data_IF_528469901243
#
_entry.id   IF_528469901243
#
_cell.length_a   1.000
_cell.length_b   1.000
_cell.length_c   1.000
_cell.angle_alpha   90.00
_cell.angle_beta   90.00
_cell.angle_gamma   90.00
#
_symmetry.space_group_name_H-M   'P 1'
#
loop_
_entity.id
_entity.type
_entity.pdbx_description
1 polymer ?
#
# COMPACT_ATOMS: atom_id res chain seq x y z
N UNK A 1 -28.98 8.97 1.83
CA UNK A 1 -27.15 9.66 1.20
C UNK A 1 -26.43 9.83 2.07
N UNK A 2 -25.38 9.61 1.65
CA UNK A 2 -24.09 10.16 2.09
C UNK A 2 -24.03 11.55 2.28
N UNK A 3 -24.07 12.94 3.32
CA UNK A 3 -23.35 13.80 3.58
C UNK A 3 -21.95 14.33 3.09
N UNK A 4 -21.00 13.28 2.96
CA UNK A 4 -19.56 13.34 2.54
C UNK A 4 -19.30 12.06 1.36
N UNK A 5 -18.03 12.65 0.95
CA UNK A 5 -17.22 11.25 0.55
C UNK A 5 -17.61 10.29 1.51
N UNK A 6 -17.26 8.93 0.71
CA UNK A 6 -16.86 8.01 1.54
C UNK A 6 -16.13 6.78 0.71
N UNK A 7 -15.31 6.41 1.35
CA UNK A 7 -14.53 5.12 0.77
C UNK A 7 -14.25 4.06 1.51
N UNK A 8 -14.28 2.93 0.60
CA UNK A 8 -14.59 1.81 1.39
C UNK A 8 -12.90 1.18 0.73
N UNK A 9 -12.26 0.83 1.95
CA UNK A 9 -11.11 0.06 1.57
C UNK A 9 -10.76 -0.96 2.95
N UNK A 10 -9.66 -1.31 2.43
CA UNK A 10 -9.42 -2.85 3.67
C UNK A 10 -8.10 -1.73 4.10
N UNK A 11 -7.89 -2.52 5.77
CA UNK A 11 -6.49 -1.96 6.04
C UNK A 11 -5.82 -1.58 5.95
N UNK A 12 -4.32 -0.67 6.01
CA UNK A 12 -3.48 -0.65 4.76
C UNK A 12 -3.15 -1.05 3.71
N UNK A 13 -4.23 -0.37 3.02
CA UNK A 13 -4.50 -0.46 1.32
C UNK A 13 -3.52 0.96 0.93
N UNK A 14 -2.42 0.06 -0.13
CA UNK A 14 -1.55 1.00 -0.59
C UNK A 14 -2.46 2.41 -1.69
N UNK A 15 -3.75 1.35 -2.44
CA UNK A 15 -4.56 2.13 -3.51
C UNK A 15 -5.26 3.16 -2.80
N UNK A 16 -5.63 3.00 -1.14
CA UNK A 16 -6.50 4.10 -0.61
C UNK A 16 -5.55 4.88 0.11
N UNK A 17 -4.43 4.62 0.71
CA UNK A 17 -3.33 5.81 1.09
C UNK A 17 -3.11 6.72 0.31
N UNK A 18 -3.17 6.41 -1.27
CA UNK A 18 -3.12 7.61 -2.23
C UNK A 18 -3.65 9.28 -2.05
N UNK A 19 -5.22 8.33 -1.39
CA UNK A 19 -6.32 9.76 -1.20
C UNK A 19 -6.14 9.82 0.25
N UNK A 20 -5.69 9.10 0.85
CA UNK A 20 -4.91 9.73 2.14
C UNK A 20 -4.10 10.66 2.19
N UNK A 21 -3.03 10.40 1.77
CA UNK A 21 -1.96 11.87 1.34
C UNK A 21 -2.42 12.74 0.32
N UNK A 22 -3.20 12.81 -0.39
CA UNK A 22 -4.05 13.97 -1.29
C UNK A 22 -4.57 14.58 -0.28
N UNK A 23 -5.58 14.18 0.49
CA UNK A 23 -6.26 14.65 2.25
C UNK A 23 -5.00 15.20 2.87
N UNK A 24 -4.32 14.72 3.01
CA UNK A 24 -3.23 15.72 4.42
C UNK A 24 -2.41 16.38 3.59
N UNK A 25 -2.11 16.18 2.42
CA UNK A 25 -1.64 17.73 1.41
C UNK A 25 -2.11 18.71 1.60
N UNK A 26 -3.75 18.32 1.41
CA UNK A 26 -4.57 19.94 2.14
C UNK A 26 -5.09 19.85 3.32
N UNK A 27 -5.08 19.52 4.55
CA UNK A 27 -5.79 19.91 5.45
C UNK A 27 -6.90 19.24 5.36
N UNK A 28 -7.64 18.09 5.01
CA UNK A 28 -8.88 17.96 4.44
C UNK A 28 -9.25 16.58 4.88
N UNK A 29 -8.51 16.07 5.65
CA UNK A 29 -8.74 14.34 6.33
C UNK A 29 -10.25 14.55 6.45
N UNK A 30 -11.13 15.42 7.14
CA UNK A 30 -12.59 15.41 7.08
C UNK A 30 -13.49 15.38 5.67
N UNK A 31 -12.74 15.89 5.08
CA UNK A 31 -13.59 15.38 3.89
C UNK A 31 -14.11 14.10 3.02
N UNK A 32 -13.42 13.20 3.62
CA UNK A 32 -13.52 11.97 3.01
C UNK A 32 -14.12 10.93 4.66
N UNK A 33 -15.07 10.61 4.85
CA UNK A 33 -14.80 9.15 5.67
C UNK A 33 -14.59 7.98 4.81
N UNK A 34 -13.70 7.06 5.74
CA UNK A 34 -13.05 6.19 5.05
C UNK A 34 -13.69 4.94 6.13
N UNK A 35 -14.28 4.21 5.26
CA UNK A 35 -15.10 2.62 5.98
C UNK A 35 -14.31 1.47 5.60
N UNK A 36 -13.90 0.76 6.58
CA UNK A 36 -12.92 -0.52 6.79
C UNK A 36 -13.91 -1.50 6.35
N UNK A 37 -13.84 -2.45 5.59
CA UNK A 37 -13.96 -3.32 5.00
C UNK A 37 -13.49 -4.64 5.33
N UNK A 38 -13.56 -5.82 6.13
CA UNK A 38 -12.93 -6.61 6.65
C UNK A 38 -12.78 -7.73 5.09
N UNK A 39 -11.55 -7.91 4.81
CA UNK A 39 -11.29 -8.62 3.84
C UNK A 39 -11.53 -10.02 3.74
N UNK A 40 -11.49 -10.68 5.24
CA UNK A 40 -11.00 -11.81 5.88
C UNK A 40 -12.56 -12.45 5.66
N UNK A 41 -13.56 -11.93 5.18
CA UNK A 41 -15.18 -12.01 5.13
C UNK A 41 -15.62 -12.40 3.99
N UNK A 42 -16.66 -12.82 3.17
CA UNK A 42 -17.47 -12.91 2.22
C UNK A 42 -17.87 -11.28 2.19
N UNK A 43 -17.82 -10.55 0.95
CA UNK A 43 -17.93 -9.47 0.42
C UNK A 43 -19.48 -8.83 1.03
N UNK A 44 -19.81 -7.55 2.16
CA UNK A 44 -21.09 -7.19 2.13
C UNK A 44 -22.32 -7.03 0.95
N UNK A 45 -23.18 -7.84 0.44
CA UNK A 45 -24.01 -8.11 -0.51
C UNK A 45 -24.57 -6.37 -0.85
N UNK A 46 -24.49 -5.69 -0.06
CA UNK A 46 -25.10 -4.40 -0.38
C UNK A 46 -23.51 -3.23 -1.09
N UNK A 47 -22.55 -3.33 -0.70
CA UNK A 47 -21.56 -3.09 -1.13
C UNK A 47 -21.09 -3.70 -2.84
N UNK A 48 -21.42 -5.46 -2.79
CA UNK A 48 -21.85 -5.94 -4.53
C UNK A 48 -22.38 -5.01 -5.36
N UNK A 49 -23.93 -4.88 -4.39
CA UNK A 49 -25.00 -4.06 -5.76
C UNK A 49 -24.43 -2.75 -5.88
N UNK A 50 -23.64 -2.04 -5.22
CA UNK A 50 -23.32 -0.83 -5.38
C UNK A 50 -22.11 -0.66 -6.74
N UNK A 51 -20.91 -2.15 -6.21
CA UNK A 51 -19.97 -1.76 -7.19
C UNK A 51 -19.79 -2.79 -8.53
N UNK A 52 -21.42 -3.45 -9.00
CA UNK A 52 -21.94 -4.26 -9.80
C UNK A 52 -21.27 -5.74 -9.99
N UNK A 53 -20.92 -6.02 -8.60
CA UNK A 53 -19.83 -6.91 -8.61
C UNK A 53 -18.79 -7.18 -8.11
N UNK A 54 -18.30 -6.18 -8.34
CA UNK A 54 -16.88 -5.61 -8.35
C UNK A 54 -16.28 -5.97 -6.86
N UNK A 55 -15.05 -6.72 -6.65
CA UNK A 55 -14.81 -6.81 -5.11
C UNK A 55 -13.40 -6.04 -4.70
N UNK A 56 -12.81 -5.54 -5.86
CA UNK A 56 -11.59 -4.68 -6.08
C UNK A 56 -11.92 -3.42 -4.96
N UNK A 57 -10.81 -3.26 -4.38
CA UNK A 57 -10.75 -1.80 -3.65
C UNK A 57 -9.75 -1.10 -3.30
N UNK A 58 -9.53 0.74 -3.54
CA UNK A 58 -10.76 1.59 -3.03
C UNK A 58 -11.80 0.97 -3.90
N UNK A 59 -13.31 2.12 -3.38
CA UNK A 59 -14.12 2.34 -3.45
C UNK A 59 -14.88 3.43 -3.33
N UNK A 60 -15.49 4.66 -3.99
CA UNK A 60 -15.55 5.95 -3.33
C UNK A 60 -17.39 6.10 -4.27
N UNK A 61 -17.91 6.38 -3.33
CA UNK A 61 -19.45 6.51 -3.05
C UNK A 61 -19.21 8.16 -2.75
N UNK A 62 -19.63 9.16 -3.83
CA UNK A 62 -20.01 10.61 -3.41
C UNK A 62 -21.40 11.05 -3.18
N UNK A 63 -21.69 12.08 -2.52
CA UNK A 63 -22.92 12.34 -1.74
C UNK A 63 -23.96 12.34 -2.08
N UNK A 64 -24.09 12.58 -4.17
CA UNK A 64 -25.02 12.23 -4.49
C UNK A 64 -25.33 10.74 -5.23
N UNK A 65 -24.36 10.05 -4.67
CA UNK A 65 -24.43 8.45 -4.47
C UNK A 65 -23.62 7.80 -6.10
N UNK A 66 -23.04 8.64 -6.48
CA UNK A 66 -21.89 7.97 -7.85
C UNK A 66 -21.07 7.22 -7.44
N UNK A 67 -20.84 5.77 -7.95
CA UNK A 67 -19.60 4.89 -7.28
C UNK A 67 -18.62 5.31 -8.70
N UNK A 68 -17.43 5.46 -7.65
CA UNK A 68 -16.45 5.48 -8.44
C UNK A 68 -15.51 4.66 -7.83
N UNK A 69 -14.49 3.33 -9.23
CA UNK A 69 -13.49 2.54 -9.06
C UNK A 69 -12.13 3.06 -9.32
N UNK A 70 -10.99 2.22 -9.23
CA UNK A 70 -10.08 2.45 -9.49
C UNK A 70 -9.20 3.77 -9.10
N UNK A 71 -8.26 3.33 -8.01
CA UNK A 71 -7.81 4.40 -6.83
C UNK A 71 -7.13 5.76 -8.00
N UNK A 72 -6.51 5.55 -9.10
CA UNK A 72 -6.25 6.75 -9.64
C UNK A 72 -7.37 7.49 -10.14
N UNK A 73 -8.31 7.02 -10.64
CA UNK A 73 -9.59 7.37 -11.20
C UNK A 73 -10.32 8.29 -9.72
N UNK A 74 -9.85 7.60 -8.72
CA UNK A 74 -10.99 8.20 -7.44
C UNK A 74 -9.62 9.54 -6.85
N UNK A 75 -8.52 9.02 -7.21
CA UNK A 75 -7.37 10.29 -6.88
C UNK A 75 -7.51 11.43 -7.49
N UNK A 76 -7.54 10.76 -9.07
CA UNK A 76 -7.96 12.35 -9.58
C UNK A 76 -9.38 12.82 -9.68
N UNK A 77 -10.49 12.23 -9.55
CA UNK A 77 -11.30 12.81 -9.04
C UNK A 77 -11.45 13.70 -7.95
N UNK A 78 -10.92 13.00 -6.80
CA UNK A 78 -10.72 13.84 -5.50
C UNK A 78 -9.90 14.84 -5.39
N UNK A 79 -8.65 15.27 -6.65
CA UNK A 79 -8.07 15.92 -6.97
C UNK A 79 -8.60 17.31 -7.39
N UNK A 80 -9.70 16.87 -8.18
CA UNK A 80 -10.29 17.88 -8.93
C UNK A 80 -11.32 18.39 -7.74
N UNK A 81 -11.93 18.00 -7.03
CA UNK A 81 -13.67 18.46 -6.05
C UNK A 81 -13.23 19.03 -5.20
N UNK A 82 -12.08 17.78 -4.36
CA UNK A 82 -11.64 18.55 -2.60
C UNK A 82 -11.14 20.06 -3.23
N UNK A 83 -11.18 20.83 -2.26
CA UNK A 83 -10.49 22.22 -2.20
C UNK A 83 -9.04 22.00 -2.01
N UNK A 84 -8.54 22.85 -2.47
CA UNK A 84 -6.63 22.68 -2.16
C UNK A 84 -5.77 22.63 -2.99
N UNK A 85 -4.54 23.03 -3.37
CA UNK A 85 -3.59 22.98 -3.79
C UNK A 85 -3.95 21.27 -5.41
N UNK A 86 -3.98 21.81 -6.16
CA UNK A 86 -3.75 20.63 -7.39
C UNK A 86 -2.29 19.73 -7.03
N UNK A 87 -2.38 18.55 -6.87
CA UNK A 87 -1.58 17.59 -7.08
C UNK A 87 -1.00 16.89 -8.32
N UNK A 88 -1.81 17.03 -9.51
CA UNK A 88 -1.14 17.40 -10.35
C UNK A 88 -0.62 18.14 -11.21
N UNK A 89 0.52 18.80 -12.07
CA UNK A 89 1.30 19.40 -12.14
C UNK A 89 0.01 20.32 -13.32
N UNK A 90 0.60 21.54 -13.14
CA UNK A 90 0.00 22.49 -14.26
C UNK A 90 0.44 22.70 -15.65
N UNK A 91 1.48 22.64 -15.57
CA UNK A 91 2.00 22.16 -16.79
C UNK A 91 1.79 21.13 -17.73
N UNK A 92 1.05 21.09 -18.86
CA UNK A 92 0.84 19.68 -19.68
C UNK A 92 2.14 18.91 -19.97
N UNK A 93 3.09 19.49 -19.87
CA UNK A 93 4.50 18.34 -20.22
C UNK A 93 4.85 17.77 -19.61
N UNK A 94 4.95 18.38 -18.12
CA UNK A 94 5.31 18.30 -16.74
C UNK A 94 4.20 17.09 -16.51
N UNK A 95 3.07 17.16 -16.39
CA UNK A 95 1.60 15.91 -16.00
C UNK A 95 1.94 15.11 -17.18
N UNK A 96 2.62 14.90 -18.58
CA UNK A 96 2.40 13.56 -19.12
C UNK A 96 3.95 13.47 -18.70
N UNK A 97 4.76 13.91 -18.02
CA UNK A 97 6.25 12.73 -17.19
C UNK A 97 5.84 12.55 -16.32
N UNK A 98 4.93 12.58 -15.20
CA UNK A 98 4.15 12.27 -14.27
C UNK A 98 3.38 11.26 -14.69
N UNK A 99 2.51 11.13 -15.75
CA UNK A 99 1.77 10.26 -16.36
C UNK A 99 2.50 8.97 -17.00
N UNK A 100 3.74 9.48 -17.18
CA UNK A 100 4.81 8.26 -17.72
C UNK A 100 5.16 7.57 -16.58
N UNK A 101 5.77 7.99 -15.61
CA UNK A 101 6.23 7.84 -14.19
C UNK A 101 5.05 6.67 -13.89
N UNK A 102 3.39 7.56 -13.69
CA UNK A 102 2.84 6.31 -13.39
C UNK A 102 2.03 5.08 -13.43
N UNK A 103 2.94 5.26 -15.04
CA UNK A 103 2.06 4.10 -16.14
C UNK A 103 3.29 2.82 -15.61
N UNK A 104 4.34 3.12 -15.23
CA UNK A 104 5.34 1.94 -14.43
C UNK A 104 4.58 1.56 -12.98
N UNK A 105 3.94 2.00 -12.39
CA UNK A 105 3.64 1.54 -11.12
C UNK A 105 3.38 0.57 -10.86
N UNK A 106 2.23 -0.02 -11.91
CA UNK A 106 1.56 -1.66 -11.78
C UNK A 106 2.18 -2.45 -11.91
N UNK A 107 3.19 -2.31 -13.12
CA UNK A 107 4.38 -3.40 -12.86
C UNK A 107 5.24 -3.67 -11.49
N UNK A 108 5.50 -2.40 -11.30
CA UNK A 108 6.44 -2.11 -10.18
C UNK A 108 6.15 -2.77 -8.91
N UNK A 109 4.49 -2.82 -8.67
CA UNK A 109 3.98 -3.32 -7.62
C UNK A 109 3.27 -4.47 -7.29
N UNK A 110 2.86 -4.91 -8.44
CA UNK A 110 2.65 -6.36 -9.02
C UNK A 110 4.30 -7.05 -8.84
N UNK A 111 5.46 -6.81 -9.02
CA UNK A 111 6.55 -7.37 -8.70
C UNK A 111 6.92 -7.55 -7.53
N UNK A 112 6.94 -6.65 -6.49
CA UNK A 112 6.83 -6.56 -5.20
C UNK A 112 6.11 -7.71 -4.50
N UNK A 113 4.49 -7.55 -5.11
CA UNK A 113 3.38 -8.29 -4.30
C UNK A 113 4.00 -9.74 -4.89
N UNK A 114 4.43 -10.01 -5.85
CA UNK A 114 5.00 -11.32 -6.31
C UNK A 114 5.77 -12.33 -5.87
N UNK A 115 6.88 -10.98 -5.31
CA UNK A 115 7.94 -11.33 -4.27
C UNK A 115 7.73 -11.69 -3.81
N UNK A 116 7.12 -11.13 -2.61
CA UNK A 116 6.49 -11.30 -1.10
C UNK A 116 5.89 -12.66 -0.86
N UNK A 117 4.81 -12.90 -1.95
CA UNK A 117 4.18 -14.07 -2.13
C UNK A 117 4.77 -15.37 -2.58
N UNK A 118 6.38 -15.73 -2.64
CA UNK A 118 7.00 -16.23 -3.70
C UNK A 118 6.77 -17.54 -2.11
N UNK A 119 6.61 -18.69 -2.86
CA UNK A 119 6.82 -19.44 -1.36
C UNK A 119 8.12 -20.62 -2.31
N UNK A 120 8.53 -20.57 -3.50
CA UNK A 120 10.07 -21.19 -3.43
C UNK A 120 10.95 -20.94 -3.81
N UNK A 121 11.95 -21.13 -2.90
CA UNK A 121 13.15 -20.37 -2.16
C UNK A 121 13.81 -20.95 -3.41
N UNK A 122 13.98 -21.34 -4.73
CA UNK A 122 14.71 -21.13 -5.70
C UNK A 122 14.44 -20.29 -6.42
N UNK A 123 13.07 -19.75 -6.69
CA UNK A 123 12.60 -18.43 -7.40
C UNK A 123 13.11 -16.97 -6.71
N UNK A 124 13.37 -17.19 -5.33
CA UNK A 124 13.99 -15.73 -4.49
C UNK A 124 14.85 -15.02 -5.50
N UNK A 125 15.91 -15.56 -6.30
CA UNK A 125 17.15 -14.36 -6.90
C UNK A 125 16.61 -14.13 -7.72
N UNK A 126 15.82 -14.54 -8.77
CA UNK A 126 14.75 -13.99 -9.87
C UNK A 126 13.76 -13.22 -9.90
N UNK A 127 13.22 -12.76 -8.80
CA UNK A 127 12.21 -12.14 -8.22
C UNK A 127 13.33 -10.21 -7.83
N UNK A 128 14.13 -10.76 -6.39
CA UNK A 128 15.25 -9.95 -6.58
C UNK A 128 15.45 -9.38 -7.72
N UNK A 129 16.09 -10.13 -8.97
CA UNK A 129 16.54 -9.45 -10.07
C UNK A 129 15.70 -8.34 -10.53
N UNK A 130 14.18 -8.87 -10.61
CA UNK A 130 13.42 -8.43 -11.49
C UNK A 130 13.36 -6.95 -10.77
N UNK A 131 13.11 -7.09 -9.25
CA UNK A 131 12.90 -5.74 -8.59
C UNK A 131 14.10 -4.71 -8.79
N UNK A 132 15.02 -5.57 -8.92
CA UNK A 132 16.35 -4.53 -8.87
C UNK A 132 16.01 -3.77 -10.71
N UNK A 133 15.99 -4.28 -11.65
CA UNK A 133 15.70 -3.87 -12.71
C UNK A 133 14.72 -3.03 -12.89
N UNK A 134 13.42 -3.04 -12.02
CA UNK A 134 11.93 -1.95 -12.26
C UNK A 134 12.85 -0.89 -11.49
N UNK A 135 13.95 -1.02 -10.55
CA UNK A 135 14.11 0.09 -9.74
C UNK A 135 15.00 1.14 -10.94
N UNK A 136 15.76 0.24 -11.87
CA UNK A 136 16.97 1.04 -12.15
C UNK A 136 16.09 1.91 -13.49
N UNK A 137 14.96 0.95 -14.02
CA UNK A 137 14.30 1.80 -14.81
C UNK A 137 13.51 3.11 -14.14
N UNK A 138 13.13 2.93 -13.03
CA UNK A 138 13.07 4.38 -12.47
C UNK A 138 14.32 5.41 -12.08
N UNK A 139 15.17 4.53 -11.84
CA UNK A 139 16.64 5.43 -11.75
C UNK A 139 16.63 6.21 -12.92
N UNK A 140 16.81 5.45 -13.93
CA UNK A 140 16.97 5.90 -15.16
C UNK A 140 15.88 7.45 -15.15
N UNK A 141 14.97 6.70 -15.30
CA UNK A 141 13.90 8.22 -15.74
C UNK A 141 13.78 8.87 -14.52
N UNK A 142 13.79 8.69 -13.44
CA UNK A 142 14.69 10.34 -12.30
C UNK A 142 16.03 11.20 -13.53
N UNK A 143 17.00 10.35 -13.76
CA UNK A 143 18.04 11.00 -14.14
C UNK A 143 17.95 11.67 -15.35
N UNK A 144 17.18 11.27 -16.38
CA UNK A 144 16.68 11.84 -17.41
C UNK A 144 15.43 13.05 -17.45
N UNK A 145 15.03 13.15 -16.02
CA UNK A 145 14.12 14.13 -15.87
C UNK A 145 14.40 15.43 -14.72
N UNK A 146 15.00 14.57 -13.98
CA UNK A 146 15.36 15.45 -12.76
C UNK A 146 16.79 15.32 -12.07
N UNK A 147 17.83 15.37 -12.47
CA UNK A 147 19.23 14.30 -11.96
C UNK A 147 19.51 14.79 -10.63
N UNK A 148 19.49 16.00 -9.97
CA UNK A 148 19.99 16.55 -9.16
C UNK A 148 18.57 16.89 -8.27
N UNK A 149 17.74 16.61 -8.59
CA UNK A 149 16.12 16.43 -7.76
C UNK A 149 16.06 15.75 -6.65
N UNK A 150 15.35 16.16 -5.59
CA UNK A 150 14.72 15.20 -4.71
C UNK A 150 13.29 14.34 -4.78
N UNK A 151 12.59 15.44 -5.25
CA UNK A 151 11.26 14.83 -6.16
C UNK A 151 11.16 14.62 -7.65
N UNK A 152 10.73 14.02 -8.07
CA UNK A 152 10.51 13.75 -9.72
C UNK A 152 10.37 15.57 -10.36
N UNK A 153 9.59 16.59 -9.81
CA UNK A 153 9.86 17.82 -9.76
C UNK A 153 10.16 18.76 -8.48
N UNK A 154 10.16 19.60 -8.54
CA UNK A 154 10.47 20.64 -7.30
C UNK A 154 10.01 20.24 -6.42
N UNK A 155 8.67 20.09 -5.95
CA UNK A 155 7.92 19.21 -4.37
C UNK A 155 7.48 17.89 -5.11
N UNK A 156 7.09 17.83 -3.85
CA UNK A 156 6.21 16.55 -3.91
C UNK A 156 4.94 16.27 -4.50
N UNK A 157 4.63 15.68 -5.74
CA UNK A 157 2.90 15.73 -6.65
C UNK A 157 2.69 14.55 -6.57
N UNK A 158 2.22 14.43 -7.73
CA UNK A 158 1.11 13.14 -8.03
C UNK A 158 2.02 11.75 -8.40
N UNK A 159 3.20 11.92 -8.96
CA UNK A 159 3.70 10.42 -9.14
C UNK A 159 4.32 10.41 -7.57
N UNK A 160 4.95 11.20 -6.82
CA UNK A 160 5.09 10.83 -5.36
C UNK A 160 4.07 10.16 -4.29
N UNK A 161 2.45 10.84 -4.91
CA UNK A 161 1.59 10.56 -3.77
C UNK A 161 1.06 8.95 -4.35
N UNK A 162 1.47 8.72 -5.30
CA UNK A 162 1.24 7.13 -6.39
C UNK A 162 2.09 6.52 -5.66
N UNK A 163 3.41 6.63 -5.83
CA UNK A 163 4.84 5.31 -5.47
C UNK A 163 4.67 5.31 -3.97
N UNK A 164 4.24 6.67 -3.32
CA UNK A 164 4.87 6.61 -1.41
C UNK A 164 3.69 5.37 -0.93
N UNK A 165 2.67 5.19 -1.12
CA UNK A 165 1.92 4.11 -0.34
C UNK A 165 2.99 2.79 -0.91
N UNK A 166 2.99 2.48 -2.04
CA UNK A 166 3.99 1.47 -2.85
C UNK A 166 4.96 0.89 -2.10
N UNK A 167 6.11 1.84 -1.46
CA UNK A 167 7.20 1.80 -0.83
C UNK A 167 7.56 1.30 0.36
N UNK A 168 5.91 2.42 1.31
CA UNK A 168 6.09 1.77 2.37
C UNK A 168 5.58 0.12 2.66
N UNK A 169 4.31 -0.30 1.47
CA UNK A 169 3.96 -1.92 1.30
C UNK A 169 5.25 -2.64 0.98
N UNK A 170 6.56 -2.31 0.76
CA UNK A 170 7.66 -3.05 0.21
C UNK A 170 8.69 -3.20 1.53
N UNK A 171 8.34 -2.19 2.91
CA UNK A 171 8.82 -2.84 4.17
C UNK A 171 8.72 -3.91 4.13
N UNK A 172 7.44 -4.91 3.15
CA UNK A 172 7.52 -6.57 3.49
C UNK A 172 8.74 -7.05 2.79
N UNK A 173 9.62 -6.72 2.20
CA UNK A 173 10.15 -7.07 1.56
C UNK A 173 11.33 -6.63 2.30
N UNK A 174 11.97 -5.56 2.42
CA UNK A 174 13.14 -5.53 3.17
C UNK A 174 13.10 -6.58 4.53
N UNK A 175 11.71 -6.87 4.93
CA UNK A 175 11.81 -7.43 6.29
C UNK A 175 11.67 -9.19 5.58
N UNK A 176 11.12 -9.64 5.26
CA UNK A 176 10.99 -11.12 4.80
C UNK A 176 12.02 -11.61 3.78
N UNK A 177 12.32 -10.99 2.67
CA UNK A 177 13.42 -11.29 1.84
C UNK A 177 14.70 -10.41 1.77
N UNK A 178 15.16 -9.63 2.54
CA UNK A 178 16.41 -9.10 3.02
C UNK A 178 16.69 -8.14 1.41
N UNK A 179 15.35 -7.83 1.21
CA UNK A 179 15.59 -6.81 0.24
C UNK A 179 16.38 -5.56 0.39
N UNK A 180 17.44 -4.66 -0.13
CA UNK A 180 17.78 -3.80 -0.15
C UNK A 180 18.92 -3.36 -1.38
N UNK A 181 18.44 -1.86 -1.41
CA UNK A 181 18.71 -1.43 -2.84
C UNK A 181 20.24 -1.53 -2.56
N UNK A 182 20.95 -1.97 -4.00
CA UNK A 182 22.99 -1.83 -3.75
C UNK A 182 23.26 -0.46 -3.83
N UNK A 183 24.36 -0.33 -3.20
CA UNK A 183 24.96 1.24 -3.11
C UNK A 183 25.56 1.17 -4.56
N UNK A 184 25.11 1.09 -5.24
CA UNK A 184 25.76 1.66 -6.75
C UNK A 184 25.00 2.79 -7.67
N UNK A 185 25.56 3.23 -8.54
CA UNK A 185 25.28 5.02 -8.94
C UNK A 185 24.05 4.76 -9.51
N UNK A 186 23.72 3.31 -10.11
CA UNK A 186 22.08 3.17 -11.14
C UNK A 186 20.74 3.17 -10.20
N UNK A 187 21.12 3.53 -8.72
CA UNK A 187 20.26 2.92 -7.99
C UNK A 187 20.01 4.66 -6.77
N UNK A 188 21.21 5.19 -7.50
CA UNK A 188 21.28 6.53 -6.09
C UNK A 188 20.17 7.50 -6.35
N UNK A 189 19.16 8.09 -7.53
CA UNK A 189 18.52 9.01 -7.59
C UNK A 189 17.15 8.25 -7.27
N UNK A 190 16.70 7.10 -7.77
CA UNK A 190 15.60 6.73 -6.92
C UNK A 190 15.46 6.23 -5.60
N UNK A 191 17.17 5.98 -5.18
CA UNK A 191 17.60 6.10 -3.44
C UNK A 191 16.65 7.40 -2.74
N UNK A 192 17.29 8.28 -3.22
CA UNK A 192 17.31 9.94 -2.82
C UNK A 192 15.58 9.96 -2.61
N UNK A 193 14.85 9.65 -3.82
CA UNK A 193 13.35 9.85 -4.27
C UNK A 193 12.64 9.42 -3.61
N UNK A 194 12.78 7.97 -3.04
CA UNK A 194 12.11 6.82 -2.09
C UNK A 194 11.97 7.91 -0.90
N UNK A 195 13.51 7.94 0.01
CA UNK A 195 13.83 8.54 0.82
C UNK A 195 12.79 9.97 0.79
N UNK A 196 12.76 11.01 0.35
CA UNK A 196 12.27 11.92 0.28
C UNK A 196 10.79 11.49 0.07
N UNK A 197 10.04 10.57 -0.20
CA UNK A 197 9.19 10.45 -0.61
C UNK A 197 8.15 9.81 0.73
N UNK A 198 8.92 8.82 1.60
CA UNK A 198 8.65 8.04 2.68
C UNK A 198 8.80 8.59 4.26
N UNK A 199 10.00 9.88 3.85
CA UNK A 199 9.96 11.48 4.65
C UNK A 199 8.88 12.11 4.82
N UNK A 200 7.81 12.59 3.63
CA UNK A 200 7.41 13.00 3.74
C UNK A 200 6.00 13.62 4.90
N UNK A 201 5.95 14.90 5.57
CA UNK A 201 5.16 14.94 6.80
C UNK A 201 3.67 14.44 5.96
N UNK A 202 3.56 13.88 4.85
CA UNK A 202 1.72 14.15 4.47
C UNK A 202 1.74 12.02 4.15
N UNK A 203 2.67 11.38 4.55
CA UNK A 203 3.09 10.27 4.31
C UNK A 203 3.10 9.61 5.56
N UNK A 204 2.50 9.94 6.76
CA UNK A 204 2.70 9.16 7.80
C UNK A 204 1.13 8.22 8.19
N UNK A 205 0.59 7.64 7.31
CA UNK A 205 -0.44 6.87 7.63
C UNK A 205 -0.29 5.46 8.35
N UNK A 206 1.00 4.78 7.68
CA UNK A 206 1.26 3.39 8.24
C UNK A 206 1.88 3.03 8.79
N UNK A 207 2.76 2.16 9.89
CA UNK A 207 3.93 2.18 10.13
C UNK A 207 4.44 1.01 9.51
N UNK A 208 6.14 0.90 9.47
CA UNK A 208 6.98 -0.32 9.15
C UNK A 208 6.83 -1.56 9.49
N UNK A 209 6.30 -1.45 11.15
CA UNK A 209 5.55 -2.60 12.11
C UNK A 209 4.11 -3.14 11.62
N UNK A 210 3.21 -2.25 11.18
CA UNK A 210 2.14 -2.35 11.00
C UNK A 210 1.70 -3.08 9.33
N UNK A 211 2.82 -2.59 8.62
CA UNK A 211 2.60 -3.14 7.13
C UNK A 211 3.16 -4.66 7.22
N UNK A 212 4.51 -5.19 8.16
CA UNK A 212 5.19 -6.19 8.30
C UNK A 212 3.72 -7.05 8.97
N UNK A 213 3.38 -6.53 10.29
CA UNK A 213 2.28 -7.78 10.95
C UNK A 213 1.06 -7.90 10.17
N UNK A 214 0.71 -7.14 9.22
CA UNK A 214 -0.57 -7.69 8.66
C UNK A 214 -0.37 -7.74 7.40
N UNK A 215 0.59 -7.52 6.94
CA UNK A 215 1.29 -8.46 5.40
C UNK A 215 2.23 -9.92 5.89
N UNK A 216 2.31 -10.42 6.65
CA UNK A 216 2.43 -11.87 7.46
C UNK A 216 1.78 -12.99 6.33
N UNK A 217 0.47 -13.16 6.03
CA UNK A 217 -0.21 -13.99 5.47
C UNK A 217 0.46 -13.83 3.83
N UNK A 218 0.69 -12.23 3.04
CA UNK A 218 1.14 -12.69 1.87
C UNK A 218 2.41 -12.84 2.33
N UNK A 219 3.22 -13.34 2.74
CA UNK A 219 4.53 -13.92 3.15
C UNK A 219 4.27 -15.49 3.36
N UNK A 220 3.17 -15.99 3.15
CA UNK A 220 3.50 -17.21 3.31
C UNK A 220 2.77 -17.59 1.94
N UNK A 221 2.31 -16.35 1.05
CA UNK A 221 1.43 -16.72 -0.59
C UNK A 221 0.12 -16.86 -0.39
N UNK A 222 -0.44 -16.28 0.86
CA UNK A 222 -1.97 -16.10 1.00
C UNK A 222 -2.39 -14.50 0.90
N UNK A 223 -2.78 -14.09 0.01
CA UNK A 223 -3.27 -12.47 -0.37
C UNK A 223 -4.36 -12.62 -0.02
N UNK A 224 -4.64 -11.25 -0.08
CA UNK A 224 -6.73 -10.94 0.28
C UNK A 224 -7.18 -11.79 1.33
N UNK A 225 -6.81 -11.69 2.31
CA UNK A 225 -7.26 -12.30 3.51
C UNK A 225 -7.26 -13.67 3.57
N UNK A 226 -7.16 -14.42 2.21
CA UNK A 226 -7.30 -15.81 2.34
C UNK A 226 -5.96 -16.43 3.89
N UNK A 227 -6.80 -17.74 3.70
CA UNK A 227 -5.71 -17.99 5.06
C UNK A 227 -4.96 -18.75 4.79
N UNK A 228 -3.49 -19.02 5.11
CA UNK A 228 -2.33 -19.73 5.04
C UNK A 228 -3.08 -21.47 5.65
N UNK A 229 -2.61 -22.51 5.03
CA UNK A 229 -2.73 -23.92 5.29
C UNK A 229 -2.28 -23.75 6.40
N UNK A 230 -3.33 -24.40 7.82
CA UNK A 230 -2.89 -24.78 9.09
C UNK A 230 -2.94 -23.19 9.56
N UNK A 231 -3.96 -22.01 9.32
CA UNK A 231 -4.40 -21.18 10.25
C UNK A 231 -5.74 -21.06 10.52
N UNK A 232 -6.50 -20.32 11.48
CA UNK A 232 -7.59 -20.14 11.15
C UNK A 232 -7.85 -18.69 11.82
N UNK A 233 -7.25 -17.59 11.63
CA UNK A 233 -7.19 -16.39 11.70
C UNK A 233 -6.37 -16.15 10.67
N UNK A 234 -6.57 -14.64 9.80
CA UNK A 234 -5.97 -14.36 8.96
C UNK A 234 -5.09 -12.44 9.68
N UNK A 235 -3.79 -12.60 9.66
CA UNK A 235 -2.88 -11.56 9.76
C UNK A 235 -3.64 -10.26 9.82
N UNK A 236 -4.40 -10.03 8.88
CA UNK A 236 -5.30 -8.92 8.62
C UNK A 236 -6.98 -8.84 9.28
N UNK A 237 -6.60 -10.13 10.36
CA UNK A 237 -7.65 -9.53 11.82
C UNK A 237 -7.85 -8.10 12.50
N UNK A 238 -8.49 -7.71 12.95
CA UNK A 238 -8.94 -6.25 13.38
C UNK A 238 -8.37 -6.40 15.00
N UNK A 239 -9.22 -7.65 15.53
CA UNK A 239 -8.58 -8.14 16.45
C UNK A 239 -7.90 -9.25 16.80
N UNK A 240 -7.13 -9.62 18.17
CA UNK A 240 -6.16 -8.72 19.17
C UNK A 240 -5.72 -7.66 18.07
N UNK A 241 -5.67 -6.54 18.74
CA UNK A 241 -4.45 -5.31 17.67
C UNK A 241 -3.45 -5.34 17.38
N UNK A 242 -2.54 -5.07 16.14
CA UNK A 242 -1.35 -5.20 15.85
C UNK A 242 -0.27 -4.64 16.43
N UNK A 243 -0.59 -3.69 17.38
CA UNK A 243 0.31 -3.33 18.07
C UNK A 243 0.60 -3.88 19.38
N UNK A 244 -0.58 -4.43 20.28
CA UNK A 244 -0.61 -5.68 20.63
C UNK A 244 -0.39 -7.09 20.52
N UNK A 245 0.31 -7.24 19.23
CA UNK A 245 0.75 -8.25 18.80
C UNK A 245 2.19 -8.68 18.71
N UNK A 246 2.98 -9.82 19.05
CA UNK A 246 4.32 -9.99 18.80
C UNK A 246 5.12 -9.54 17.22
N UNK A 247 6.23 -9.60 17.09
CA UNK A 247 6.76 -9.06 15.27
C UNK A 247 6.66 -11.02 14.92
N UNK A 248 6.05 -10.85 13.64
CA UNK A 248 5.80 -12.36 12.99
C UNK A 248 7.24 -12.52 12.71
N UNK A 249 7.85 -13.86 12.45
CA UNK A 249 9.14 -14.49 11.89
C UNK A 249 9.71 -13.88 10.78
N UNK A 250 10.89 -13.72 10.66
CA UNK A 250 11.22 -12.88 9.35
C UNK A 250 11.77 -14.20 8.30
N UNK A 251 11.37 -15.57 8.72
CA UNK A 251 12.35 -16.59 7.77
C UNK A 251 10.89 -17.11 7.36
N UNK A 252 10.22 -16.98 6.36
CA UNK A 252 9.20 -17.22 5.96
C UNK A 252 9.10 -18.64 4.89
N UNK A 253 10.25 -18.97 4.46
CA UNK A 253 10.56 -20.20 4.04
C UNK A 253 10.78 -21.69 5.32
N UNK A 254 11.31 -21.48 6.30
CA UNK A 254 11.41 -22.07 7.26
C UNK A 254 9.74 -22.68 7.93
N UNK A 255 8.88 -22.02 7.62
CA UNK A 255 7.56 -22.46 8.08
C UNK A 255 6.51 -21.86 8.28
N UNK A 256 5.00 -21.87 8.40
CA UNK A 256 3.76 -20.97 8.99
C UNK A 256 4.15 -20.92 10.35
N UNK A 257 4.11 -19.71 10.74
CA UNK A 257 3.79 -19.57 12.34
C UNK A 257 2.27 -19.96 12.76
N UNK A 258 2.28 -19.88 13.82
CA UNK A 258 0.85 -19.99 14.66
C UNK A 258 -0.01 -19.01 14.92
N UNK A 259 -1.18 -19.07 14.70
CA UNK A 259 -2.34 -18.55 15.14
C UNK A 259 -1.99 -17.65 17.15
N UNK A 260 -1.42 -18.57 17.77
CA UNK A 260 -1.04 -17.92 19.00
C UNK A 260 0.57 -17.28 19.20
N UNK A 261 1.29 -18.01 17.64
CA UNK A 261 2.55 -17.28 17.85
C UNK A 261 2.61 -16.13 17.11
N UNK A 262 1.66 -15.66 16.41
CA UNK A 262 1.39 -14.31 15.83
C UNK A 262 0.63 -13.32 16.94
N UNK A 263 0.10 -13.85 18.00
CA UNK A 263 -1.07 -13.34 18.33
C UNK A 263 -2.14 -13.00 17.86
N UNK A 264 -2.75 -13.88 17.37
CA UNK A 264 -4.06 -13.53 16.62
C UNK A 264 -5.16 -14.12 16.99
N UNK A 265 -5.48 -14.59 18.12
CA UNK A 265 -6.43 -15.19 18.99
C UNK A 265 -6.29 -14.60 20.44
N UNK A 266 -7.51 -13.84 21.09
CA UNK A 266 -7.35 -13.46 22.60
C UNK A 266 -7.03 -14.71 22.94
N UNK A 267 -5.95 -14.64 24.48
CA UNK A 267 -5.57 -15.52 25.60
C UNK A 267 -7.04 -15.67 26.08
N UNK A 268 -7.44 -16.88 26.32
CA UNK A 268 -8.45 -17.24 26.62
C UNK A 268 -8.22 -17.04 28.71
N UNK A 269 -8.86 -15.87 28.90
CA UNK A 269 -8.57 -15.10 30.42
C UNK A 269 -8.92 -15.84 31.31
N UNK A 270 -8.38 -16.89 31.46
CA UNK A 270 -8.33 -17.59 33.28
C UNK A 270 -8.96 -16.51 34.04
N UNK A 271 -10.27 -17.25 34.72
CA UNK A 271 -10.83 -16.24 35.78
C UNK A 271 -9.82 -16.69 36.73
N UNK A 272 -9.60 -14.98 37.63
CA UNK A 272 -8.73 -15.12 38.84
C UNK A 272 -10.35 -16.14 40.14
N UNK A 273 -9.26 -17.01 40.08
CA UNK A 273 -9.95 -18.22 41.56
C UNK A 273 -10.23 -16.60 42.45
N UNK A 274 -11.51 -16.74 43.11
CA UNK A 274 -11.98 -15.67 43.78
C UNK A 274 -11.77 -16.62 45.35
#
# INVERSE_FOLDING_TARGET
>A
MPEKYVVYHIPVCPFSQRLEILLALRDQQDAVEFRVVDITKPRDPALLVKTHGTTALPVLESPDGRIIKESLIILRYLDEVIPGQQLRRADPGEHAVESMMIARESQFTMAGYRYVMNQDQEKRDDHRKKMLGLYRDIDNFLVEHNPNGIYLFGDFGLAEAVFTPVFQRFWFLEYYEDFELPDESAYQRVRRWRQACMNHRATTQVTKEEIVKLYYDYALGAGNGALVKSRNVSSFVFEPRWQDRPWPPKDTYAGTASDATLGLTSLPVTPAEQ
#
